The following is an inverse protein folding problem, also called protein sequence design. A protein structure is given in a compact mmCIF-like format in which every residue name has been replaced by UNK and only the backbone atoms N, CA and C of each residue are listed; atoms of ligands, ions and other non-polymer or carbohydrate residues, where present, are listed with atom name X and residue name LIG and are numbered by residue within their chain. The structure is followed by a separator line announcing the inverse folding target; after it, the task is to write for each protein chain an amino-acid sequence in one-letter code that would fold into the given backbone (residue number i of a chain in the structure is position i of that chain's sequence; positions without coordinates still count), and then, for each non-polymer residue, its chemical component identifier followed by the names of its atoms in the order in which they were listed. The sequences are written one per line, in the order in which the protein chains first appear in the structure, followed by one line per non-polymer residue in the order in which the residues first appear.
data_IF_212062329392
#
_entry.id   IF_212062329392
#
_cell.length_a   1.000
_cell.length_b   1.000
_cell.length_c   1.000
_cell.angle_alpha   90.00
_cell.angle_beta   90.00
_cell.angle_gamma   90.00
#
_symmetry.space_group_name_H-M   'P 1'
#
loop_
_entity.id
_entity.type
_entity.pdbx_description
1 polymer ?
#
# COMPACT_ATOMS: atom_id res chain seq x y z
N UNK A 1 -10.47 -30.58 39.70
CA UNK A 1 -12.07 -30.10 39.04
C UNK A 1 -12.21 -31.55 38.01
N UNK A 2 -13.23 -32.04 37.67
CA UNK A 2 -13.09 -32.66 36.43
C UNK A 2 -13.54 -32.06 35.07
N UNK A 3 -12.58 -31.79 33.97
CA UNK A 3 -13.30 -31.42 32.85
C UNK A 3 -14.85 -31.66 32.72
N UNK A 4 -15.30 -33.05 32.47
CA UNK A 4 -16.74 -32.85 32.38
C UNK A 4 -17.80 -31.42 33.39
N UNK A 5 -17.50 -31.82 34.65
CA UNK A 5 -18.19 -30.62 35.32
C UNK A 5 -17.78 -29.29 35.33
N UNK A 6 -16.40 -29.22 34.49
CA UNK A 6 -16.34 -27.47 34.02
C UNK A 6 -16.90 -27.16 32.79
N UNK A 7 -17.24 -27.85 31.93
CA UNK A 7 -17.81 -28.00 30.70
C UNK A 7 -19.33 -27.84 31.03
N UNK A 8 -20.07 -28.83 31.51
CA UNK A 8 -21.42 -28.55 32.00
C UNK A 8 -22.02 -27.12 32.54
N UNK A 9 -21.01 -26.84 33.34
CA UNK A 9 -20.91 -25.26 34.20
C UNK A 9 -21.15 -24.20 33.14
N UNK A 10 -20.18 -24.31 32.26
CA UNK A 10 -19.64 -23.43 31.19
C UNK A 10 -20.99 -23.41 29.95
N UNK A 11 -21.89 -24.47 29.82
CA UNK A 11 -22.93 -24.71 28.77
C UNK A 11 -24.15 -24.18 29.30
N UNK A 12 -24.33 -24.17 30.97
CA UNK A 12 -25.60 -24.22 31.69
C UNK A 12 -25.46 -22.44 32.06
N UNK A 13 -24.85 -21.53 31.43
CA UNK A 13 -24.20 -20.62 32.05
C UNK A 13 -24.23 -19.55 30.81
N UNK A 14 -24.91 -19.06 30.27
CA UNK A 14 -24.47 -17.95 28.81
C UNK A 14 -23.65 -16.85 29.11
N UNK A 15 -23.82 -16.06 30.16
CA UNK A 15 -22.91 -15.21 30.66
C UNK A 15 -20.96 -15.55 30.06
N UNK A 16 -21.12 -17.34 31.40
CA UNK A 16 -19.80 -17.83 31.39
C UNK A 16 -18.86 -18.14 30.00
N UNK A 17 -20.44 -18.67 29.04
CA UNK A 17 -19.78 -18.93 27.89
C UNK A 17 -19.59 -18.10 26.71
N UNK A 18 -20.06 -17.02 26.99
CA UNK A 18 -19.90 -15.88 26.02
C UNK A 18 -18.44 -15.26 26.62
N UNK A 19 -17.76 -15.06 27.84
CA UNK A 19 -16.39 -14.55 28.28
C UNK A 19 -15.45 -15.97 27.75
N UNK A 20 -16.16 -17.22 27.75
CA UNK A 20 -15.28 -17.92 27.25
C UNK A 20 -14.81 -17.36 26.28
N UNK A 21 -15.72 -17.43 24.82
CA UNK A 21 -15.75 -17.48 23.83
C UNK A 21 -14.63 -16.42 23.41
N UNK A 22 -14.83 -15.03 23.95
CA UNK A 22 -14.49 -13.81 23.52
C UNK A 22 -13.03 -14.21 24.30
N UNK A 23 -12.76 -14.19 25.19
CA UNK A 23 -11.10 -14.88 26.25
C UNK A 23 -10.17 -15.50 24.98
N UNK A 24 -11.08 -17.15 24.46
CA UNK A 24 -9.87 -17.74 23.87
C UNK A 24 -9.73 -17.14 22.43
N UNK A 25 -10.84 -16.33 22.08
CA UNK A 25 -10.83 -15.98 20.87
C UNK A 25 -9.63 -14.67 20.44
N UNK A 26 -9.50 -13.78 21.71
CA UNK A 26 -8.66 -13.10 22.05
C UNK A 26 -7.57 -13.28 22.10
N UNK A 27 -6.86 -14.84 22.64
CA UNK A 27 -5.54 -14.97 23.05
C UNK A 27 -4.85 -14.53 21.14
N UNK A 28 -5.27 -15.56 20.05
CA UNK A 28 -4.96 -15.47 18.70
C UNK A 28 -4.46 -14.06 18.58
N UNK A 29 -5.63 -12.82 18.54
CA UNK A 29 -5.08 -11.43 18.33
C UNK A 29 -4.27 -11.21 19.05
N UNK A 30 -3.97 -11.13 20.28
CA UNK A 30 -2.86 -10.81 21.44
C UNK A 30 -1.43 -11.55 21.05
N UNK A 31 -1.47 -12.95 20.22
CA UNK A 31 0.03 -13.32 20.25
C UNK A 31 0.30 -13.14 18.97
N UNK A 32 -0.54 -12.65 17.62
CA UNK A 32 -0.27 -12.08 16.43
C UNK A 32 -0.06 -11.05 16.11
N UNK A 33 -1.05 -9.78 16.75
CA UNK A 33 -0.53 -8.49 16.91
C UNK A 33 0.26 -7.58 17.57
N UNK A 34 0.61 -7.90 18.80
CA UNK A 34 1.40 -7.54 20.01
C UNK A 34 2.87 -7.50 19.68
N UNK A 35 3.50 -8.64 19.49
CA UNK A 35 4.72 -8.56 18.45
C UNK A 35 5.32 -7.93 17.59
N UNK A 36 4.21 -7.89 16.54
CA UNK A 36 4.38 -6.90 15.29
C UNK A 36 4.26 -5.90 15.61
N UNK A 37 3.78 -5.07 16.40
CA UNK A 37 3.99 -3.84 16.73
C UNK A 37 5.70 -3.50 17.38
N UNK A 38 5.71 -4.59 18.40
CA UNK A 38 7.44 -3.97 18.65
C UNK A 38 8.37 -4.69 18.29
N UNK A 39 8.33 -5.40 16.96
CA UNK A 39 9.30 -5.82 15.94
C UNK A 39 9.87 -4.52 15.32
N UNK A 40 11.63 -3.85 15.43
CA UNK A 40 11.41 -2.62 14.94
C UNK A 40 11.94 -3.07 13.49
N UNK A 41 12.19 -4.16 12.70
CA UNK A 41 12.36 -4.48 11.61
C UNK A 41 10.93 -4.38 10.88
N UNK A 42 9.89 -4.38 11.58
CA UNK A 42 8.57 -4.14 10.60
C UNK A 42 8.07 -2.47 10.31
N UNK A 43 8.31 -2.37 10.89
CA UNK A 43 8.23 -0.79 11.67
C UNK A 43 9.39 0.16 11.05
N UNK A 44 10.52 0.11 10.75
CA UNK A 44 11.83 0.91 10.37
C UNK A 44 11.55 1.31 8.97
N UNK A 45 11.47 1.92 8.64
CA UNK A 45 11.94 2.39 6.78
C UNK A 45 13.37 2.34 6.27
N UNK A 46 12.97 1.50 5.34
CA UNK A 46 14.75 1.84 4.95
C UNK A 46 15.27 2.95 4.44
N UNK A 47 16.71 2.67 4.89
CA UNK A 47 17.55 3.96 4.18
C UNK A 47 16.98 5.09 2.91
N UNK A 48 16.48 4.41 2.52
CA UNK A 48 15.66 4.80 0.73
C UNK A 48 14.67 5.18 0.68
N UNK A 49 13.59 4.93 2.08
CA UNK A 49 12.21 5.22 2.33
C UNK A 49 12.01 5.81 2.48
N UNK A 50 11.35 7.08 1.90
CA UNK A 50 10.43 8.70 1.91
C UNK A 50 8.86 8.48 2.15
N UNK A 51 8.21 9.79 2.67
CA UNK A 51 7.06 9.83 2.31
C UNK A 51 7.00 10.01 1.32
N UNK A 52 5.52 9.59 0.79
CA UNK A 52 5.01 10.08 -0.31
C UNK A 52 5.28 11.47 -0.39
N UNK A 53 5.38 12.43 -1.63
CA UNK A 53 4.82 13.58 -1.97
C UNK A 53 3.56 13.77 -2.29
N UNK A 54 3.43 14.89 -2.47
CA UNK A 54 1.99 15.73 -2.36
C UNK A 54 1.18 15.07 -3.26
N UNK A 55 1.82 15.27 -4.75
CA UNK A 55 0.67 14.64 -6.13
C UNK A 55 1.14 12.98 -5.72
N UNK A 56 2.09 12.08 -5.54
CA UNK A 56 2.14 10.74 -5.37
C UNK A 56 1.08 10.74 -4.56
N UNK A 57 1.06 11.26 -3.40
CA UNK A 57 -0.04 10.42 -2.44
C UNK A 57 -1.53 10.35 -2.86
N UNK A 58 -1.56 11.75 -3.75
CA UNK A 58 -3.09 11.72 -4.51
C UNK A 58 -3.54 10.23 -5.32
N UNK A 59 -2.22 10.76 -5.82
CA UNK A 59 -2.01 9.39 -6.79
C UNK A 59 -1.85 7.78 -6.30
N UNK A 60 -1.76 7.86 -5.17
CA UNK A 60 -1.92 6.54 -4.23
C UNK A 60 -3.52 6.48 -4.13
N UNK A 61 -3.83 7.51 -3.54
CA UNK A 61 -5.51 7.51 -2.68
C UNK A 61 -6.46 6.77 -4.34
N UNK A 62 -5.81 8.01 -5.45
CA UNK A 62 -6.43 7.41 -6.58
C UNK A 62 -6.54 6.16 -7.27
N UNK A 63 -5.18 4.88 -6.58
CA UNK A 63 -5.01 4.17 -7.06
C UNK A 63 -6.20 2.78 -6.08
N UNK A 64 -6.30 3.58 -5.00
CA UNK A 64 -7.54 3.17 -3.99
C UNK A 64 -8.72 3.10 -4.34
N UNK A 65 -8.91 4.38 -4.91
CA UNK A 65 -10.26 4.72 -5.19
C UNK A 65 -10.93 3.40 -6.14
N UNK A 66 -9.86 3.13 -7.40
CA UNK A 66 -9.65 2.91 -8.33
C UNK A 66 -9.98 1.08 -8.47
N UNK A 67 -9.35 0.69 -7.30
CA UNK A 67 -9.44 -0.29 -6.42
C UNK A 67 -7.97 -1.28 -7.41
N UNK A 68 -7.21 -0.63 -8.02
CA UNK A 68 -6.05 -1.41 -8.97
C UNK A 68 -5.40 -2.82 -7.67
N UNK A 69 -6.10 -2.42 -6.46
CA UNK A 69 -4.92 -3.54 -5.52
C UNK A 69 -5.80 -4.62 -5.69
N UNK A 70 -6.55 -4.52 -6.45
CA UNK A 70 -7.48 -6.26 -6.43
C UNK A 70 -7.17 -6.96 -7.66
N UNK A 71 -6.10 -6.30 -8.63
CA UNK A 71 -5.64 -6.85 -9.47
C UNK A 71 -3.92 -6.77 -9.67
N UNK A 72 -3.48 -6.21 -9.27
CA UNK A 72 -2.22 -5.83 -8.69
C UNK A 72 -1.66 -5.90 -7.35
N UNK A 73 -1.09 -6.83 -7.01
CA UNK A 73 0.16 -6.77 -6.14
C UNK A 73 1.15 -5.55 -5.79
N UNK A 74 1.19 -5.14 -4.45
CA UNK A 74 2.89 -4.99 -4.86
C UNK A 74 3.33 -5.54 -3.62
N UNK A 75 4.09 -6.68 -3.74
CA UNK A 75 4.78 -7.34 -2.72
C UNK A 75 5.55 -8.49 -3.49
N UNK A 76 6.77 -8.13 -3.94
CA UNK A 76 7.39 -9.40 -4.81
C UNK A 76 7.67 -10.30 -3.78
N UNK A 77 7.70 -11.84 -4.04
CA UNK A 77 8.03 -12.03 -2.74
C UNK A 77 9.41 -13.06 -2.65
N UNK A 78 10.58 -13.70 -2.14
CA UNK A 78 11.47 -14.06 -2.10
C UNK A 78 11.64 -15.24 -2.88
N UNK A 79 11.19 -15.67 -3.96
CA UNK A 79 11.59 -16.61 -4.81
C UNK A 79 12.07 -16.35 -6.09
N UNK A 80 13.14 -16.99 -6.87
CA UNK A 80 13.86 -16.86 -7.71
C UNK A 80 13.27 -16.53 -8.97
N UNK A 81 12.04 -16.82 -9.18
CA UNK A 81 11.28 -16.73 -10.33
C UNK A 81 10.39 -15.61 -10.38
N UNK A 82 9.98 -14.72 -9.23
CA UNK A 82 9.64 -13.59 -8.93
C UNK A 82 10.78 -12.72 -9.06
N UNK A 83 11.94 -12.69 -8.59
CA UNK A 83 12.64 -11.84 -8.06
C UNK A 83 13.29 -11.75 -9.93
N UNK A 84 13.78 -12.86 -10.67
CA UNK A 84 13.86 -12.50 -11.94
C UNK A 84 12.28 -11.52 -13.17
N UNK A 85 11.34 -11.99 -12.78
CA UNK A 85 10.61 -11.29 -13.27
C UNK A 85 10.26 -9.95 -13.01
N UNK A 86 10.24 -9.46 -11.64
CA UNK A 86 9.88 -8.38 -10.83
C UNK A 86 11.02 -7.22 -10.60
N UNK A 87 12.24 -7.91 -10.04
CA UNK A 87 13.27 -7.41 -9.40
C UNK A 87 13.13 -7.52 -8.05
N UNK A 88 14.19 -7.25 -7.04
CA UNK A 88 14.41 -7.40 -5.57
C UNK A 88 12.97 -7.96 -5.35
N UNK A 89 13.24 -8.88 -3.86
CA UNK A 89 12.32 -8.65 -3.24
C UNK A 89 11.63 -7.97 -2.53
N UNK A 90 10.50 -7.79 -1.81
CA UNK A 90 9.94 -6.61 -0.96
C UNK A 90 10.18 -7.00 0.71
N UNK A 91 10.98 -5.71 1.03
CA UNK A 91 10.99 -5.97 2.18
C UNK A 91 10.23 -5.29 2.96
N UNK A 92 9.86 -5.08 4.41
CA UNK A 92 9.15 -4.77 5.48
C UNK A 92 8.71 -3.18 5.19
N UNK A 93 10.26 -2.81 5.59
CA UNK A 93 10.50 -1.20 5.59
C UNK A 93 9.98 0.03 4.39
N UNK A 94 9.63 -1.03 3.37
CA UNK A 94 9.70 -0.49 1.97
C UNK A 94 8.08 0.29 2.26
N UNK A 95 7.19 -0.27 3.28
CA UNK A 95 5.49 -0.36 3.37
C UNK A 95 5.55 0.61 4.64
N UNK A 96 6.33 0.93 5.30
CA UNK A 96 6.39 1.73 6.71
C UNK A 96 5.41 2.82 6.46
N UNK A 97 4.96 3.63 5.70
CA UNK A 97 4.50 4.55 5.28
C UNK A 97 3.00 4.20 4.72
N UNK A 98 2.65 3.11 4.36
CA UNK A 98 1.76 2.66 3.59
C UNK A 98 0.62 2.25 5.02
N UNK A 99 -0.21 3.42 4.68
CA UNK A 99 -1.74 3.48 5.06
C UNK A 99 -2.57 3.90 4.51
N UNK A 100 -3.91 2.62 4.50
CA UNK A 100 -3.36 1.30 4.64
C UNK A 100 -2.40 0.78 3.73
N UNK A 101 -1.48 -0.88 4.09
CA UNK A 101 -1.05 -1.45 2.95
C UNK A 101 -1.72 -1.31 1.86
N UNK A 102 -0.65 -1.89 0.73
CA UNK A 102 -1.14 -2.17 -0.73
C UNK A 102 -0.55 -3.47 -1.13
N UNK A 103 -0.36 -4.23 -0.52
CA UNK A 103 0.60 -5.72 -0.74
C UNK A 103 -0.01 -6.56 -2.01
N UNK A 104 -1.42 -6.49 -1.64
CA UNK A 104 -2.35 -7.02 -2.76
C UNK A 104 -2.58 -8.49 -2.10
N UNK A 105 -3.34 -9.14 -2.95
CA UNK A 105 -3.74 -10.84 -2.67
C UNK A 105 -4.50 -11.42 -3.94
N UNK A 106 -4.14 -10.62 -5.06
CA UNK A 106 -4.63 -11.37 -6.28
C UNK A 106 -3.64 -10.85 -7.13
N UNK A 107 -3.24 -11.50 -8.43
CA UNK A 107 -2.45 -11.25 -9.08
C UNK A 107 -2.98 -11.19 -10.65
N UNK A 108 -3.93 -10.87 -11.14
CA UNK A 108 -4.71 -10.58 -12.34
C UNK A 108 -3.93 -9.37 -13.02
N UNK A 109 -3.14 -8.86 -13.03
CA UNK A 109 -2.55 -8.07 -13.87
C UNK A 109 -0.94 -8.56 -13.09
N UNK A 110 0.29 -7.91 -13.47
CA UNK A 110 1.41 -8.08 -12.84
C UNK A 110 1.44 -7.32 -11.49
N UNK A 111 2.60 -7.92 -10.59
CA UNK A 111 3.25 -7.30 -9.56
C UNK A 111 4.20 -5.62 -10.33
N UNK A 112 3.41 -4.78 -9.18
CA UNK A 112 3.79 -3.16 -9.42
C UNK A 112 4.70 -3.04 -8.72
N UNK A 113 5.35 -3.54 -7.56
CA UNK A 113 6.37 -3.09 -6.21
C UNK A 113 7.67 -2.63 -6.91
N UNK A 114 7.67 -2.72 -8.03
CA UNK A 114 9.27 -2.29 -8.80
C UNK A 114 8.83 -1.89 -10.33
N UNK A 115 7.15 -1.47 -10.46
CA UNK A 115 7.38 -0.34 -11.75
C UNK A 115 8.08 1.16 -11.99
N UNK A 116 8.71 1.46 -10.99
CA UNK A 116 8.78 2.80 -11.17
C UNK A 116 9.41 3.54 -12.45
N UNK A 117 10.67 2.66 -12.81
CA UNK A 117 11.62 3.49 -13.66
C UNK A 117 11.24 2.02 -15.19
N UNK A 118 10.15 1.13 -14.77
CA UNK A 118 10.38 0.26 -15.80
C UNK A 118 9.54 0.93 -17.62
N UNK A 119 8.74 1.59 -16.73
CA UNK A 119 7.93 2.44 -18.29
C UNK A 119 8.01 3.71 -18.28
N UNK A 120 7.66 4.95 -19.43
CA UNK A 120 7.69 5.97 -19.26
C UNK A 120 6.32 6.43 -18.48
N UNK A 121 6.39 7.72 -18.20
CA UNK A 121 5.06 8.42 -18.28
C UNK A 121 4.26 8.12 -18.84
N UNK A 122 4.71 8.53 -20.21
CA UNK A 122 3.81 8.73 -21.48
C UNK A 122 3.12 7.24 -21.89
N UNK A 123 4.08 6.08 -21.23
CA UNK A 123 3.54 4.48 -21.91
C UNK A 123 2.61 4.48 -20.55
N UNK A 124 2.63 4.83 -19.37
CA UNK A 124 1.87 4.86 -18.27
C UNK A 124 0.22 5.78 -18.59
N UNK A 125 0.60 6.78 -19.10
CA UNK A 125 -1.03 7.65 -19.72
C UNK A 125 -1.79 6.64 -20.60
N UNK A 126 -0.74 6.44 -21.75
CA UNK A 126 -1.62 5.48 -22.63
C UNK A 126 -2.48 4.44 -22.48
N UNK A 127 -1.26 3.57 -21.13
CA UNK A 127 -1.84 2.28 -20.82
C UNK A 127 -2.96 2.58 -20.05
N UNK A 128 -3.15 3.69 -19.07
CA UNK A 128 -4.77 3.75 -18.28
C UNK A 128 -5.42 4.55 -18.79
N UNK A 129 -5.27 5.00 -19.82
CA UNK A 129 -6.41 5.68 -20.86
C UNK A 129 -6.79 4.36 -21.91
N UNK A 130 -6.18 3.49 -22.58
CA UNK A 130 -6.59 2.70 -23.41
C UNK A 130 -5.40 1.49 -23.02
N UNK A 131 -5.64 0.29 -22.32
CA UNK A 131 -4.89 -0.55 -21.63
C UNK A 131 -4.29 -1.54 -23.07
N UNK A 132 -5.46 -1.65 -24.35
CA UNK A 132 -5.68 -2.63 -25.33
C UNK A 132 -4.90 -1.87 -26.58
N UNK A 133 -4.60 -0.59 -26.01
CA UNK A 133 -3.81 0.21 -27.07
C UNK A 133 -2.54 0.18 -27.14
N UNK A 134 -1.79 -0.45 -26.49
CA UNK A 134 -0.25 -0.68 -25.82
C UNK A 134 -0.01 -2.64 -25.38
N UNK A 135 -0.96 -3.22 -25.10
CA UNK A 135 -0.75 -4.69 -24.81
C UNK A 135 -2.50 -4.80 -25.68
N UNK A 136 -2.68 -5.27 -26.35
CA UNK A 136 -3.61 -5.78 -27.20
C UNK A 136 -4.29 -7.13 -26.56
N UNK A 137 -3.70 -7.75 -25.82
CA UNK A 137 -4.72 -8.62 -25.15
C UNK A 137 -4.99 -8.69 -23.29
N UNK A 138 -4.68 -6.71 -23.23
CA UNK A 138 -5.04 -6.62 -21.97
C UNK A 138 -6.45 -6.70 -21.01
N UNK A 139 -6.47 -7.42 -19.56
CA UNK A 139 -8.25 -7.32 -19.59
C UNK A 139 -8.50 -6.13 -18.62
N UNK A 140 -7.40 -5.44 -18.48
CA UNK A 140 -7.21 -4.04 -17.72
C UNK A 140 -8.52 -3.21 -17.99
N UNK A 141 -9.36 -2.71 -17.42
CA UNK A 141 -10.48 -1.57 -17.63
C UNK A 141 -9.53 -0.29 -18.39
N UNK A 142 -10.34 0.41 -19.20
CA UNK A 142 -9.84 1.54 -19.29
C UNK A 142 -10.11 2.93 -18.42
N UNK A 143 -9.08 3.67 -18.11
CA UNK A 143 -9.64 4.60 -16.99
C UNK A 143 -9.50 5.86 -17.38
N UNK A 144 -10.05 6.13 -18.96
CA UNK A 144 -9.67 7.76 -19.25
C UNK A 144 -10.63 8.81 -18.57
N UNK A 145 -11.29 9.18 -17.55
CA UNK A 145 -11.73 9.59 -16.43
C UNK A 145 -10.28 10.50 -15.93
N UNK A 146 -9.70 10.03 -15.71
CA UNK A 146 -8.62 10.01 -15.11
C UNK A 146 -7.81 11.43 -15.65
N UNK A 147 -8.08 11.28 -16.73
CA UNK A 147 -7.01 12.60 -17.65
C UNK A 147 -7.75 13.76 -17.60
N UNK A 148 -9.44 13.76 -16.92
CA UNK A 148 -10.58 14.81 -17.18
C UNK A 148 -10.75 15.52 -15.88
N UNK A 149 -10.26 14.59 -14.92
CA UNK A 149 -10.64 15.30 -13.56
C UNK A 149 -9.36 15.77 -12.48
N UNK A 150 -9.65 16.76 -11.74
CA UNK A 150 -8.91 17.25 -11.12
C UNK A 150 -8.19 16.38 -10.23
N UNK A 151 -6.80 16.39 -9.88
CA UNK A 151 -6.31 15.64 -9.01
C UNK A 151 -6.52 15.88 -7.38
N UNK A 152 -6.59 17.07 -6.76
CA UNK A 152 -7.31 17.58 -5.42
C UNK A 152 -8.44 18.59 -6.00
N UNK A 153 -9.27 18.09 -5.88
CA UNK A 153 -11.01 18.74 -6.52
C UNK A 153 -11.52 19.89 -5.22
N UNK A 154 -10.85 18.92 -4.02
CA UNK A 154 -11.25 19.58 -2.26
C UNK A 154 -10.20 20.44 -1.64
N UNK A 155 -9.47 20.67 -2.38
CA UNK A 155 -8.19 21.20 -2.23
C UNK A 155 -7.57 21.05 -0.72
N UNK A 156 -7.48 20.04 0.02
CA UNK A 156 -7.67 19.01 1.16
C UNK A 156 -6.25 18.71 1.07
N UNK A 157 -5.22 18.41 0.20
CA UNK A 157 -4.12 17.77 0.53
C UNK A 157 -3.20 18.24 2.58
N UNK A 158 -3.42 19.28 2.50
CA UNK A 158 -2.76 19.86 3.47
C UNK A 158 -3.55 19.17 4.83
N UNK A 159 -4.52 19.41 4.35
CA UNK A 159 -5.46 18.55 5.60
C UNK A 159 -4.98 16.86 5.80
N UNK A 160 -4.86 16.45 4.42
CA UNK A 160 -4.23 14.99 4.77
C UNK A 160 -3.23 14.84 5.46
N UNK A 161 -1.93 15.81 4.73
CA UNK A 161 -0.57 15.49 5.20
C UNK A 161 -0.14 15.59 6.68
N UNK A 162 -1.06 16.69 7.50
CA UNK A 162 -1.35 17.38 8.36
C UNK A 162 -1.78 15.49 9.50
N UNK A 163 -2.59 15.23 9.20
CA UNK A 163 -3.29 13.56 9.55
C UNK A 163 -2.31 12.65 9.02
N UNK A 164 -1.43 12.37 8.32
CA UNK A 164 -0.37 11.25 8.15
C UNK A 164 0.82 11.92 9.10
N UNK A 165 1.04 12.78 9.59
CA UNK A 165 1.89 13.63 10.34
C UNK A 165 1.46 13.32 11.98
N UNK A 166 0.34 13.25 12.24
CA UNK A 166 0.08 12.61 13.24
C UNK A 166 -0.18 10.77 13.42
N UNK A 167 -0.02 10.44 12.63
CA UNK A 167 -0.01 8.77 12.49
C UNK A 167 1.81 8.49 12.29
N UNK A 168 2.70 9.56 12.56
CA UNK A 168 4.25 9.07 12.36
C UNK A 168 4.80 9.55 11.46
N UNK A 169 4.32 9.97 10.01
CA UNK A 169 5.26 10.23 8.89
C UNK A 169 5.50 11.43 8.85
N UNK A 170 6.98 11.61 8.63
CA UNK A 170 7.76 12.98 8.94
C UNK A 170 7.53 13.92 8.21
N UNK A 171 6.28 14.64 7.46
CA UNK A 171 6.25 15.82 7.05
C UNK A 171 6.80 17.12 7.43
N UNK A 172 7.70 17.78 6.67
CA UNK A 172 7.92 19.15 7.63
C UNK A 172 7.00 20.38 7.06
N UNK A 173 6.85 21.75 8.10
CA UNK A 173 5.89 22.27 7.65
C UNK A 173 6.22 22.65 6.29
N UNK A 174 7.18 23.17 5.82
CA UNK A 174 7.50 23.76 4.21
C UNK A 174 6.83 22.28 3.39
N UNK A 175 6.74 21.00 3.85
CA UNK A 175 6.33 20.43 2.82
C UNK A 175 4.42 20.51 2.85
N UNK A 176 3.85 20.24 3.90
CA UNK A 176 2.50 21.09 4.13
C UNK A 176 1.74 22.27 3.22
N UNK A 177 3.04 23.51 3.47
CA UNK A 177 2.89 24.69 3.14
C UNK A 177 2.60 24.65 1.91
N UNK A 178 3.36 24.15 1.12
CA UNK A 178 3.85 24.06 -0.65
C UNK A 178 3.00 22.77 -1.34
N UNK A 179 2.05 22.02 -0.32
CA UNK A 179 1.32 21.18 -1.08
C UNK A 179 0.80 21.27 -2.07
N UNK A 180 -0.48 22.33 -1.94
CA UNK A 180 -1.20 22.94 -3.04
C UNK A 180 -0.68 23.09 -3.84
N UNK A 181 0.35 23.70 -4.22
CA UNK A 181 1.10 24.25 -5.74
C UNK A 181 1.39 23.11 -6.28
N UNK A 182 2.06 22.17 -5.46
CA UNK A 182 2.67 20.91 -6.23
C UNK A 182 1.43 20.14 -6.74
N UNK A 183 0.07 20.51 -6.47
CA UNK A 183 -1.03 19.35 -7.13
C UNK A 183 -1.75 19.98 -7.98
N UNK A 184 -1.68 21.51 -7.65
CA UNK A 184 -2.67 22.67 -8.96
C UNK A 184 -2.43 22.21 -9.73
N UNK A 185 -3.68 22.47 -10.52
CA UNK A 185 -3.71 22.07 -12.56
C UNK A 185 -3.02 20.58 -12.59
N UNK A 186 -3.39 19.84 -11.68
CA UNK A 186 -2.75 18.26 -12.11
C UNK A 186 -4.28 17.73 -12.26
N UNK A 187 -4.15 16.40 -13.29
CA UNK A 187 -5.40 15.98 -13.43
C UNK A 187 -4.93 14.52 -12.20
N UNK A 188 -6.04 13.64 -12.06
CA UNK A 188 -6.08 12.43 -11.53
C UNK A 188 -4.91 11.23 -12.41
N UNK A 189 -5.15 11.35 -13.79
CA UNK A 189 -3.87 10.86 -14.23
C UNK A 189 -2.11 11.34 -14.24
N UNK A 190 -1.94 12.81 -13.75
CA UNK A 190 -0.40 13.00 -13.55
C UNK A 190 -0.55 12.57 -12.28
N UNK A 191 -1.52 12.72 -11.09
CA UNK A 191 -0.89 12.11 -9.52
C UNK A 191 -1.05 10.34 -9.78
N UNK A 192 -1.98 9.38 -10.28
CA UNK A 192 -2.02 8.56 -10.28
C UNK A 192 -0.04 7.76 -11.12
N UNK A 193 -0.11 8.53 -12.25
CA UNK A 193 1.82 8.38 -13.17
C UNK A 193 2.58 8.66 -12.04
N UNK A 194 2.64 9.98 -11.17
CA UNK A 194 3.98 10.43 -10.45
C UNK A 194 3.72 9.13 -9.04
N UNK A 195 2.82 8.65 -8.58
CA UNK A 195 2.74 7.50 -7.64
C UNK A 195 3.24 5.75 -8.07
N UNK A 196 3.03 5.75 -9.63
CA UNK A 196 3.62 4.31 -9.43
C UNK A 196 4.98 5.11 -10.30
N UNK A 197 5.49 5.84 -10.74
CA UNK A 197 6.77 6.09 -10.96
C UNK A 197 7.77 6.00 -9.46
N UNK A 198 7.40 5.83 -8.69
CA UNK A 198 7.93 6.38 -7.39
C UNK A 198 7.97 4.65 -6.54
N UNK A 199 7.16 3.67 -7.15
CA UNK A 199 7.20 1.90 -6.62
C UNK A 199 8.52 1.89 -7.28
N UNK A 200 9.12 0.77 -6.05
CA UNK A 200 10.05 0.43 -5.91
C UNK A 200 11.93 1.36 -6.00
N UNK A 201 11.44 2.87 -5.80
CA UNK A 201 12.69 3.82 -5.51
C UNK A 201 13.30 3.16 -4.34
N UNK A 202 12.41 2.50 -3.07
CA UNK A 202 12.57 2.82 -2.26
C UNK A 202 13.85 1.24 -2.12
N UNK A 203 14.26 0.58 -3.10
CA UNK A 203 14.99 -0.59 -3.49
C UNK A 203 16.40 -0.58 -3.20
N UNK A 204 16.84 0.79 -3.55
CA UNK A 204 18.13 0.88 -3.91
C UNK A 204 18.33 0.43 -5.24
N UNK A 205 19.54 1.20 -5.72
CA UNK A 205 20.24 0.31 -7.11
C UNK A 205 21.38 -1.01 -6.29
N UNK A 206 20.44 -2.28 -6.52
CA UNK A 206 20.82 -3.24 -6.18
C UNK A 206 22.31 -3.41 -6.11
N UNK A 207 22.79 -3.24 -4.48
CA UNK A 207 23.70 -3.56 -4.28
C UNK A 207 23.67 -4.98 -3.65
N UNK A 208 24.81 -5.53 -4.68
CA UNK A 208 24.47 -6.96 -4.83
C UNK A 208 24.75 -7.69 -3.40
N UNK A 209 23.89 -8.27 -2.85
CA UNK A 209 23.66 -9.04 -1.77
C UNK A 209 24.34 -10.44 -2.17
N UNK A 210 25.75 -10.37 -2.52
CA UNK A 210 26.31 -11.59 -2.36
C UNK A 210 27.38 -11.99 -0.83
N UNK A 211 26.00 -12.45 0.17
CA UNK A 211 27.02 -13.42 0.96
C UNK A 211 25.95 -14.37 1.56
#
# INVERSE_FOLDING_TARGET
MNVLGLHKKLEENSGLLIFGILFVSSIGGLVQVLPSIFEDELITPTAETRPYGALELIGRDIYIREGCSTCHSQQVRPLLAEVKRYGPFSSAGESAYDRPFLWGSKRTGPDLHRIGAKFSDAWQRVHLIDPRSVVPNSIMPAYPWLAANAADPRNNIQTRLRRLRLLGHPYSDDAISNAPDLVANKTELDAIVAYLAVLGEAAGSGEEMAH
#
